data_IF_929777889871
#
_entry.id   IF_929777889871
#
_cell.length_a   1.000
_cell.length_b   1.000
_cell.length_c   1.000
_cell.angle_alpha   90.00
_cell.angle_beta   90.00
_cell.angle_gamma   90.00
#
_symmetry.space_group_name_H-M   'P 1'
#
loop_
_entity.id
_entity.type
_entity.pdbx_description
1 polymer ?
#
# COMPACT_ATOMS: atom_id res chain seq x y z
N UNK A 1 -13.25 16.37 -3.94
CA UNK A 1 -11.95 16.07 -2.72
C UNK A 1 -11.93 14.42 -2.99
N UNK A 2 -10.69 14.03 -3.53
CA UNK A 2 -10.36 12.43 -3.67
C UNK A 2 -10.48 11.55 -2.30
N UNK A 3 -11.40 10.62 -2.13
CA UNK A 3 -12.02 10.21 -0.86
C UNK A 3 -10.48 10.00 0.24
N UNK A 4 -9.62 9.87 1.46
CA UNK A 4 -8.46 9.47 1.76
C UNK A 4 -8.83 7.76 1.28
N UNK A 5 -9.34 7.09 0.76
CA UNK A 5 -9.16 5.80 0.50
C UNK A 5 -8.74 6.18 -0.79
N UNK A 6 -9.24 6.76 -1.79
CA UNK A 6 -8.56 6.53 -3.57
C UNK A 6 -7.18 7.38 -3.39
N UNK A 7 -6.83 7.80 -2.51
CA UNK A 7 -5.30 8.20 -2.27
C UNK A 7 -4.58 7.54 -2.14
N UNK A 8 -5.20 6.54 -1.30
CA UNK A 8 -4.23 5.40 -0.53
C UNK A 8 -4.10 4.06 -1.36
N UNK A 9 -5.32 3.64 -2.21
CA UNK A 9 -4.88 3.15 -3.24
C UNK A 9 -4.24 3.32 -4.00
N UNK A 10 -4.46 4.62 -4.64
CA UNK A 10 -3.14 4.68 -5.93
C UNK A 10 -1.72 4.84 -5.52
N UNK A 11 -1.72 5.11 -4.27
CA UNK A 11 -0.04 4.94 -4.08
C UNK A 11 0.22 3.54 -3.47
N UNK A 12 -0.39 2.82 -3.23
CA UNK A 12 -0.64 1.25 -3.07
C UNK A 12 -0.36 0.92 -4.34
N UNK A 13 -0.75 1.11 -5.38
CA UNK A 13 -0.59 0.99 -7.03
C UNK A 13 1.08 1.34 -7.40
N UNK A 14 0.70 2.51 -7.15
CA UNK A 14 2.84 2.77 -7.36
C UNK A 14 3.72 1.74 -6.56
N UNK A 15 3.35 1.76 -5.29
CA UNK A 15 4.60 0.95 -4.60
C UNK A 15 4.55 -0.99 -4.84
N UNK A 16 3.32 -1.23 -5.18
CA UNK A 16 3.54 -2.55 -6.24
C UNK A 16 4.09 -2.22 -7.40
N UNK A 17 4.33 -1.30 -7.99
CA UNK A 17 4.90 -1.18 -9.60
C UNK A 17 6.20 -0.82 -9.29
N UNK A 18 6.97 -0.63 -8.05
CA UNK A 18 7.93 -0.28 -7.73
C UNK A 18 8.45 -1.81 -7.30
N UNK A 19 7.72 -2.64 -6.49
CA UNK A 19 8.49 -3.64 -6.10
C UNK A 19 8.43 -4.42 -7.33
N UNK A 20 7.58 -4.57 -8.20
CA UNK A 20 7.62 -4.87 -9.33
C UNK A 20 8.82 -5.42 -10.23
N UNK A 21 9.40 -4.04 -10.32
CA UNK A 21 10.41 -3.45 -10.72
C UNK A 21 11.99 -3.68 -10.21
N UNK A 22 11.13 -3.70 -8.66
CA UNK A 22 13.11 -4.02 -8.59
C UNK A 22 13.24 -5.41 -7.61
N UNK A 23 12.53 -6.40 -8.81
CA UNK A 23 13.14 -7.40 -8.56
C UNK A 23 14.16 -8.18 -8.91
N UNK A 24 15.31 -7.02 -9.02
CA UNK A 24 16.91 -7.31 -9.64
C UNK A 24 16.81 -7.97 -7.83
N UNK A 25 18.24 -9.06 -8.70
CA UNK A 25 18.77 -9.84 -7.07
C UNK A 25 19.51 -8.58 -5.86
N UNK A 26 20.11 -7.66 -6.70
CA UNK A 26 20.88 -6.54 -6.08
C UNK A 26 20.32 -5.15 -5.29
N UNK A 27 18.67 -5.43 -5.88
CA UNK A 27 17.81 -4.70 -4.30
C UNK A 27 16.42 -5.76 -3.51
N UNK A 28 17.02 -6.73 -3.27
CA UNK A 28 16.75 -7.64 -2.36
C UNK A 28 15.74 -6.77 -0.97
N UNK A 29 16.97 -6.27 -0.22
CA UNK A 29 17.19 -5.14 0.96
C UNK A 29 15.67 -4.06 0.52
N UNK A 30 15.70 -3.32 -0.52
CA UNK A 30 14.98 -2.28 -1.24
C UNK A 30 12.54 -2.84 -1.06
N UNK A 31 13.40 -4.51 -2.30
CA UNK A 31 12.45 -4.99 -1.87
C UNK A 31 11.43 -5.52 -0.52
N UNK A 32 12.27 -5.98 0.68
CA UNK A 32 11.96 -6.22 1.47
C UNK A 32 11.30 -5.10 2.06
N UNK A 33 11.91 -3.67 2.45
CA UNK A 33 11.44 -2.46 2.51
C UNK A 33 10.19 -1.87 2.12
N UNK A 34 10.20 -2.18 0.63
CA UNK A 34 8.97 -1.74 -0.20
C UNK A 34 7.50 -3.09 0.77
N UNK A 35 7.98 -4.03 0.97
CA UNK A 35 6.98 -4.70 1.27
C UNK A 35 6.47 -4.60 2.65
N UNK A 36 7.54 -3.92 3.41
CA UNK A 36 6.87 -3.27 4.61
C UNK A 36 5.81 -2.11 4.35
N UNK A 37 6.69 -1.59 3.57
CA UNK A 37 5.15 -0.43 3.53
C UNK A 37 4.18 -0.14 2.70
N UNK A 38 4.16 -1.43 1.72
CA UNK A 38 2.89 -2.23 1.55
C UNK A 38 2.21 -2.93 2.41
N UNK A 39 2.58 -3.76 3.10
CA UNK A 39 1.82 -3.99 4.39
C UNK A 39 1.24 -2.95 4.89
N UNK A 40 1.69 -1.77 5.86
CA UNK A 40 1.56 -0.61 6.41
C UNK A 40 0.38 0.23 5.73
N UNK A 41 0.76 0.16 4.46
CA UNK A 41 -0.66 1.16 3.20
C UNK A 41 -1.73 -0.17 3.39
N UNK A 42 -2.02 -1.29 3.18
CA UNK A 42 -2.89 -2.03 3.29
C UNK A 42 -3.88 -2.09 4.42
N UNK A 43 -2.93 -2.09 5.48
CA UNK A 43 -3.51 -1.79 7.18
C UNK A 43 -4.12 -1.22 7.00
N UNK A 44 -3.98 0.42 6.83
CA UNK A 44 -4.32 1.47 7.12
C UNK A 44 -5.84 2.07 6.32
N UNK A 45 -5.85 1.03 5.16
CA UNK A 45 -6.93 1.09 4.02
C UNK A 45 -7.63 0.11 4.87
N UNK A 46 -7.50 -1.07 5.00
CA UNK A 46 -8.47 -1.88 5.78
C UNK A 46 -8.88 -1.06 7.41
N UNK A 47 -8.45 -0.32 7.60
CA UNK A 47 -8.70 0.17 9.02
C UNK A 47 -9.82 1.28 8.77
N UNK A 48 -9.34 2.08 7.58
CA UNK A 48 -9.83 3.21 7.14
C UNK A 48 -11.68 2.51 6.29
N UNK A 49 -11.55 1.35 5.94
CA UNK A 49 -12.66 0.41 5.24
C UNK A 49 -13.97 -0.48 6.50
N UNK A 50 -12.67 -0.78 7.37
CA UNK A 50 -13.67 -1.04 8.66
C UNK A 50 -14.05 -0.33 9.52
N UNK A 51 -13.51 0.98 9.47
CA UNK A 51 -14.06 2.35 10.31
C UNK A 51 -14.99 3.06 9.44
N UNK A 52 -15.36 2.52 8.34
CA UNK A 52 -16.37 3.37 7.26
C UNK A 52 -17.89 2.19 7.42
N UNK A 53 -17.50 0.86 7.41
CA UNK A 53 -18.57 -0.24 8.18
C UNK A 53 -19.10 0.05 8.87
N UNK A 54 -18.14 0.16 10.01
CA UNK A 54 -19.18 0.07 11.21
C UNK A 54 -19.63 1.07 11.88
N UNK A 55 -19.94 2.25 10.79
CA UNK A 55 -20.96 3.50 11.35
C UNK A 55 -22.26 2.85 10.46
N UNK A 56 -22.57 1.63 9.76
CA UNK A 56 -23.99 1.59 9.15
C UNK A 56 -24.54 1.06 10.32
#
# INVERSE_FOLDING_TARGET
>A
MPDRLDALCQRHRRLNRLIDNCRAASRQEEMKMLKRIRLRLKDRIESLRTRSLSVG
#
